data_IF_681465165580
#
_entry.id   IF_681465165580
#
_cell.length_a   1.000
_cell.length_b   1.000
_cell.length_c   1.000
_cell.angle_alpha   90.00
_cell.angle_beta   90.00
_cell.angle_gamma   90.00
#
_symmetry.space_group_name_H-M   'P 1'
#
loop_
_entity.id
_entity.type
_entity.pdbx_description
1 polymer ?
#
# COMPACT_ATOMS: atom_id res chain seq x y z
N UNK A 1 -25.51 3.13 10.99
CA UNK A 1 -24.11 3.95 10.99
C UNK A 1 -23.35 2.70 10.91
N UNK A 2 -22.54 1.50 9.79
CA UNK A 2 -21.66 1.03 9.86
C UNK A 2 -20.52 1.20 10.57
N UNK A 3 -19.84 -0.13 11.80
CA UNK A 3 -19.03 0.25 12.37
C UNK A 3 -17.55 0.13 11.76
N UNK A 4 -16.76 1.29 11.79
CA UNK A 4 -15.04 1.00 10.62
C UNK A 4 -14.35 -0.27 11.11
N UNK A 5 -14.10 -0.67 10.34
CA UNK A 5 -12.86 -2.05 10.32
C UNK A 5 -11.67 -1.54 10.46
N UNK A 6 -11.23 -2.47 11.41
CA UNK A 6 -9.60 -1.13 12.11
C UNK A 6 -8.30 -2.05 11.04
N UNK A 7 -7.70 -1.71 11.04
CA UNK A 7 -6.76 -2.05 9.72
C UNK A 7 -5.01 -1.69 11.01
N UNK A 8 -4.28 -2.80 10.89
CA UNK A 8 -3.61 -2.11 12.05
C UNK A 8 -2.06 -2.91 11.31
N UNK A 9 -1.14 -1.67 10.96
CA UNK A 9 -0.14 -1.28 10.22
C UNK A 9 -0.23 -0.70 8.57
N UNK A 10 0.11 0.50 8.18
CA UNK A 10 0.26 1.17 6.90
C UNK A 10 1.27 0.40 6.09
N UNK A 11 1.67 -0.58 6.15
CA UNK A 11 2.41 -1.28 5.17
C UNK A 11 1.50 -1.72 4.08
N UNK A 12 2.27 -2.18 2.88
CA UNK A 12 1.73 -2.36 1.68
C UNK A 12 0.50 -3.32 2.10
N UNK A 13 0.30 -4.62 2.58
CA UNK A 13 -0.94 -5.17 2.61
C UNK A 13 -1.91 -4.11 3.62
N UNK A 14 -1.28 -3.79 4.50
CA UNK A 14 -2.53 -2.47 5.04
C UNK A 14 -2.86 -2.11 4.41
N UNK A 15 -2.60 -0.82 3.81
CA UNK A 15 -2.44 0.17 2.44
C UNK A 15 -3.86 -0.61 1.61
N UNK A 16 -3.12 -1.52 0.94
CA UNK A 16 -3.79 -2.24 0.11
C UNK A 16 -5.19 -2.63 0.70
N UNK A 17 -5.41 -3.13 2.13
CA UNK A 17 -6.72 -3.36 2.59
C UNK A 17 -7.58 -2.26 3.16
N UNK A 18 -7.05 -1.42 3.22
CA UNK A 18 -7.78 -0.02 3.79
C UNK A 18 -8.12 0.59 2.62
N UNK A 19 -7.56 0.57 1.32
CA UNK A 19 -8.29 1.00 -0.08
C UNK A 19 -9.34 0.15 -0.64
N UNK A 20 -9.04 -1.67 -0.39
CA UNK A 20 -10.37 -2.12 -0.72
C UNK A 20 -11.55 -1.90 0.05
N UNK A 21 -11.04 -2.26 1.42
CA UNK A 21 -12.19 -1.97 2.51
C UNK A 21 -13.53 -0.40 2.21
N UNK A 22 -12.67 0.69 1.94
CA UNK A 22 -12.83 2.05 1.49
C UNK A 22 -13.60 1.95 0.16
N UNK A 23 -13.49 1.38 -0.50
CA UNK A 23 -13.72 1.53 -1.72
C UNK A 23 -15.06 0.48 -2.02
N UNK A 24 -15.42 -0.30 -0.81
CA UNK A 24 -16.56 -1.39 -0.50
C UNK A 24 -17.13 -0.57 0.04
N UNK A 25 -17.09 0.88 0.12
CA UNK A 25 -18.19 1.64 1.12
C UNK A 25 -17.71 1.45 2.66
N UNK A 26 -16.80 1.05 3.14
CA UNK A 26 -16.78 0.72 4.58
C UNK A 26 -16.12 1.56 5.35
N UNK A 27 -16.66 2.32 6.40
CA UNK A 27 -15.21 2.92 6.93
C UNK A 27 -14.10 2.51 7.01
N UNK A 28 -12.82 2.73 7.65
CA UNK A 28 -11.47 2.48 8.16
C UNK A 28 -10.91 3.70 8.93
N UNK A 29 -10.35 2.23 9.70
CA UNK A 29 -9.47 3.25 10.87
C UNK A 29 -7.98 2.55 10.51
N UNK A 30 -6.99 3.24 9.73
CA UNK A 30 -5.85 2.63 9.45
C UNK A 30 -4.63 3.03 10.54
N UNK A 31 -4.54 1.99 11.48
CA UNK A 31 -3.77 2.36 12.29
C UNK A 31 -1.78 2.48 11.92
N UNK A 32 -1.05 3.36 12.21
CA UNK A 32 0.06 3.12 11.68
C UNK A 32 1.18 3.64 12.80
N UNK A 33 2.17 2.77 13.30
CA UNK A 33 3.08 3.90 14.37
C UNK A 33 3.62 4.32 14.05
N UNK A 34 4.27 4.53 12.78
CA UNK A 34 5.23 5.40 12.28
C UNK A 34 5.07 6.55 11.82
N UNK A 35 5.42 8.20 11.87
CA UNK A 35 6.92 8.46 12.49
C UNK A 35 6.93 8.23 13.98
N UNK A 36 6.19 8.05 14.94
CA UNK A 36 6.21 8.02 15.99
C UNK A 36 7.14 7.09 17.23
N UNK A 37 6.46 6.11 16.40
CA UNK A 37 7.38 4.62 16.22
C UNK A 37 8.58 3.88 15.17
N UNK A 38 9.37 4.26 15.09
CA UNK A 38 9.94 4.20 14.02
C UNK A 38 10.80 2.54 14.20
N UNK A 39 11.41 1.81 12.88
CA UNK A 39 12.11 0.34 12.75
C UNK A 39 13.43 0.49 12.03
N UNK A 40 14.24 -0.07 12.25
CA UNK A 40 15.30 -0.15 11.75
C UNK A 40 15.08 -0.49 10.15
N UNK A 41 14.40 -1.15 9.50
CA UNK A 41 14.17 -1.25 8.02
C UNK A 41 13.49 0.29 7.43
N UNK A 42 12.49 1.01 8.17
CA UNK A 42 12.15 1.93 7.71
C UNK A 42 12.67 3.19 7.45
N UNK A 43 12.40 4.41 6.83
CA UNK A 43 13.00 5.13 6.50
C UNK A 43 12.34 6.78 7.07
N UNK A 44 10.92 6.43 6.39
CA UNK A 44 10.12 7.48 6.49
C UNK A 44 8.68 6.91 7.44
N UNK A 45 7.63 7.66 7.87
CA UNK A 45 6.17 7.48 8.21
C UNK A 45 5.59 7.36 7.18
N UNK A 46 5.63 7.31 5.53
CA UNK A 46 5.19 6.44 4.73
C UNK A 46 4.41 5.41 4.35
N UNK A 47 3.68 5.08 4.10
CA UNK A 47 2.49 4.13 3.94
C UNK A 47 3.20 3.12 2.80
N UNK A 48 3.17 2.05 2.62
CA UNK A 48 3.80 1.10 1.98
C UNK A 48 5.12 0.90 1.28
N UNK A 49 5.72 1.78 2.04
CA UNK A 49 7.66 2.03 1.94
C UNK A 49 7.94 0.40 1.46
N UNK A 50 8.66 0.81 0.55
CA UNK A 50 9.82 -0.34 -0.14
C UNK A 50 10.73 0.00 0.72
N UNK A 51 10.96 -1.37 1.42
CA UNK A 51 12.46 -1.24 2.56
C UNK A 51 13.45 -1.52 2.02
N UNK A 52 13.36 -3.01 0.78
CA UNK A 52 14.38 -3.30 0.54
C UNK A 52 14.68 -3.25 -1.30
N UNK A 53 14.34 -4.11 -2.09
CA UNK A 53 13.89 -3.62 -3.47
C UNK A 53 13.21 -2.89 -3.62
N UNK A 54 13.25 -2.28 -4.88
CA UNK A 54 12.42 -1.67 -5.60
C UNK A 54 11.41 -1.67 -6.65
N UNK A 55 11.54 -3.10 -7.01
CA UNK A 55 10.95 -3.79 -7.51
C UNK A 55 10.07 -4.90 -7.22
N UNK A 56 9.34 -5.05 -7.66
CA UNK A 56 7.88 -5.96 -7.52
C UNK A 56 7.88 -7.19 -8.41
N UNK A 57 9.07 -7.88 -9.00
CA UNK A 57 9.99 -8.84 -9.84
C UNK A 57 9.03 -8.72 -10.85
N UNK A 58 8.73 -9.77 -12.01
CA UNK A 58 8.30 -9.88 -13.01
C UNK A 58 6.78 -9.40 -13.16
N UNK A 59 6.55 -8.58 -14.15
CA UNK A 59 5.29 -8.23 -14.57
C UNK A 59 4.73 -8.95 -15.90
N UNK A 60 5.53 -10.06 -16.31
CA UNK A 60 4.69 -11.13 -17.05
C UNK A 60 3.76 -11.98 -16.92
N UNK A 61 2.13 -11.82 -17.34
CA UNK A 61 1.19 -12.52 -16.86
C UNK A 61 0.89 -13.41 -17.42
N UNK A 62 1.95 -13.90 -18.35
CA UNK A 62 1.70 -15.23 -19.38
C UNK A 62 2.08 -16.52 -19.25
N UNK A 63 3.89 -15.87 -18.64
CA UNK A 63 4.58 -17.13 -17.97
C UNK A 63 5.37 -16.49 -16.36
N UNK A 64 4.74 -15.78 -15.87
CA UNK A 64 5.47 -15.71 -13.98
C UNK A 64 4.16 -15.28 -13.37
N UNK A 65 4.17 -16.40 -12.33
CA UNK A 65 3.41 -16.61 -11.19
C UNK A 65 3.24 -14.64 -10.81
N UNK A 66 4.34 -14.20 -10.14
CA UNK A 66 3.75 -12.54 -9.55
C UNK A 66 3.33 -11.69 -10.80
N UNK A 67 3.76 -11.83 -12.20
CA UNK A 67 2.91 -10.94 -13.34
C UNK A 67 1.10 -11.13 -12.97
N UNK A 68 1.33 -12.71 -12.82
CA UNK A 68 -0.27 -12.85 -13.41
C UNK A 68 -1.12 -12.45 -11.59
N UNK A 69 -0.43 -12.77 -11.05
CA UNK A 69 -1.06 -11.95 -9.22
C UNK A 69 -1.01 -10.13 -9.36
N UNK A 70 -0.03 -9.75 -10.07
CA UNK A 70 -0.36 -8.04 -10.70
C UNK A 70 -1.60 -7.97 -11.39
N UNK A 71 -1.44 -8.99 -12.55
CA UNK A 71 -2.85 -8.19 -13.12
C UNK A 71 -4.24 -8.80 -12.96
N UNK A 72 -4.13 -10.16 -12.07
CA UNK A 72 -5.13 -9.90 -10.96
C UNK A 72 -6.04 -8.87 -10.03
N UNK A 73 -4.34 -8.37 -9.37
CA UNK A 73 -4.67 -7.15 -8.39
C UNK A 73 -4.70 -5.62 -9.41
N UNK A 74 -4.33 -5.65 -10.78
CA UNK A 74 -5.09 -4.33 -11.29
C UNK A 74 -6.77 -5.02 -12.01
N UNK A 75 -6.83 -6.33 -12.37
CA UNK A 75 -8.65 -6.04 -11.84
C UNK A 75 -9.47 -6.48 -10.84
N UNK A 76 -8.65 -6.23 -9.66
CA UNK A 76 -9.34 -6.19 -8.77
C UNK A 76 -9.01 -4.11 -7.70
N UNK A 77 -9.09 -3.60 -9.12
CA UNK A 77 -8.72 -2.05 -8.76
C UNK A 77 -7.98 -1.78 -7.41
N UNK A 78 -6.56 -2.54 -7.18
CA UNK A 78 -5.55 -1.93 -6.87
C UNK A 78 -4.96 -0.79 -6.89
N UNK A 79 -4.76 -0.19 -4.93
CA UNK A 79 -4.44 1.10 -5.28
C UNK A 79 -2.92 0.91 -5.12
N UNK A 80 -2.14 -0.25 -4.90
CA UNK A 80 -1.15 -0.39 -4.89
C UNK A 80 -0.48 -0.69 -6.47
N UNK A 81 -1.15 -1.86 -7.36
CA UNK A 81 -0.98 -1.81 -8.35
C UNK A 81 -0.80 -0.96 -9.29
N UNK A 82 -2.15 0.24 -9.51
CA UNK A 82 -2.22 1.48 -10.22
C UNK A 82 -1.18 2.43 -10.01
N UNK A 83 -0.76 2.59 -8.66
CA UNK A 83 0.34 3.79 -8.00
C UNK A 83 1.84 3.08 -8.50
N UNK A 84 2.15 1.79 -8.91
CA UNK A 84 3.33 0.88 -9.04
C UNK A 84 3.45 1.45 -10.88
N UNK A 85 2.29 1.52 -11.42
CA UNK A 85 1.95 1.55 -12.77
C UNK A 85 2.42 3.10 -12.68
N UNK A 86 1.93 3.87 -12.17
CA UNK A 86 2.25 5.58 -12.38
C UNK A 86 3.39 5.89 -12.30
N UNK A 87 4.18 5.48 -10.98
CA UNK A 87 5.83 5.18 -10.68
C UNK A 87 7.26 4.72 -11.34
N UNK A 88 6.14 4.00 -12.00
CA UNK A 88 7.27 2.69 -12.89
C UNK A 88 8.73 3.38 -12.85
N UNK A 89 9.92 2.89 -13.27
CA UNK A 89 11.34 3.03 -13.43
C UNK A 89 11.60 1.75 -14.59
N UNK A 90 12.95 1.77 -15.55
CA UNK A 90 13.14 0.97 -16.30
C UNK A 90 13.78 -0.07 -15.44
N UNK A 91 13.47 -1.71 -15.58
CA UNK A 91 13.46 -2.83 -14.92
C UNK A 91 13.69 -3.98 -15.41
N UNK A 92 14.21 -3.85 -17.12
CA UNK A 92 14.49 -5.45 -17.80
C UNK A 92 13.29 -6.54 -17.51
N UNK A 93 12.13 -5.75 -17.76
CA UNK A 93 10.49 -6.22 -17.44
C UNK A 93 10.65 -7.24 -16.41
N UNK A 94 10.78 -6.44 -15.48
CA UNK A 94 10.33 -6.46 -14.10
C UNK A 94 9.46 -4.96 -14.17
N UNK A 95 8.19 -5.12 -13.09
CA UNK A 95 8.07 -3.79 -12.71
C UNK A 95 8.67 -3.40 -10.82
N UNK A 96 9.42 -1.98 -11.68
CA UNK A 96 10.14 -1.67 -10.30
C UNK A 96 9.69 0.12 -9.90
N UNK A 97 9.87 0.53 -8.99
CA UNK A 97 9.08 1.84 -9.04
C UNK A 97 9.89 2.90 -8.36
N UNK A 98 9.79 4.03 -8.22
CA UNK A 98 10.39 5.04 -7.36
C UNK A 98 10.01 5.25 -5.95
N UNK A 99 10.57 4.14 -5.21
CA UNK A 99 10.07 4.06 -3.82
C UNK A 99 9.58 5.48 -2.92
N UNK A 100 10.12 6.80 -3.18
CA UNK A 100 9.77 7.68 -2.18
C UNK A 100 8.34 8.14 -2.97
N UNK A 101 8.14 8.06 -4.29
CA UNK A 101 7.01 8.83 -4.88
C UNK A 101 6.24 7.32 -5.11
N UNK A 102 6.24 6.27 -5.08
CA UNK A 102 5.11 5.38 -4.72
C UNK A 102 4.23 5.50 -3.40
N UNK A 103 5.36 5.58 -2.45
CA UNK A 103 4.80 5.62 -0.85
C UNK A 103 4.38 6.63 -0.66
N UNK A 104 4.49 7.71 -1.30
CA UNK A 104 4.15 9.39 -1.01
C UNK A 104 2.79 9.16 -1.57
N UNK A 105 2.68 8.85 -2.59
CA UNK A 105 1.23 9.03 -3.22
C UNK A 105 0.06 7.61 -3.00
N UNK A 106 0.53 6.51 -2.17
CA UNK A 106 -0.31 5.95 -1.55
C UNK A 106 -0.46 6.37 -0.13
N UNK A 107 0.29 7.24 0.63
CA UNK A 107 0.16 7.90 1.66
C UNK A 107 -0.90 9.05 1.54
N UNK A 108 -0.70 9.97 0.69
CA UNK A 108 -1.36 10.91 0.32
C UNK A 108 -3.10 10.60 -0.12
N UNK A 109 -3.19 9.49 -1.23
CA UNK A 109 -4.66 8.84 -1.72
C UNK A 109 -5.07 8.14 -0.26
N UNK A 110 -5.08 7.21 0.33
CA UNK A 110 -5.44 7.25 1.92
C UNK A 110 -5.35 8.10 2.50
N UNK A 111 -5.05 9.47 2.86
CA UNK A 111 -5.31 10.18 3.76
C UNK A 111 -6.15 10.99 3.24
N UNK A 112 -6.45 11.40 2.02
CA UNK A 112 -7.08 12.16 0.98
C UNK A 112 -8.77 11.43 0.93
N UNK A 113 -9.00 9.88 1.23
CA UNK A 113 -10.37 9.22 1.17
C UNK A 113 -11.41 9.52 2.31
N UNK A 114 -12.32 10.00 1.79
CA UNK A 114 -13.23 10.43 2.78
C UNK A 114 -13.24 8.97 3.91
N UNK A 115 -13.75 7.95 3.64
CA UNK A 115 -13.94 6.49 4.51
C UNK A 115 -12.49 6.00 5.34
N UNK A 116 -11.63 6.68 4.82
CA UNK A 116 -10.02 6.52 5.98
C UNK A 116 -9.90 7.49 6.21
N UNK A 117 -9.72 7.21 8.11
CA UNK A 117 -9.10 7.64 9.49
C UNK A 117 -7.91 7.20 9.35
N UNK A 118 -6.67 8.20 9.53
CA UNK A 118 -5.47 7.54 10.33
C UNK A 118 -5.00 7.86 11.66
N UNK A 119 -4.92 6.98 12.32
CA UNK A 119 -4.42 6.70 13.45
C UNK A 119 -2.86 6.47 13.71
N UNK A 120 -2.18 7.70 14.69
CA UNK A 120 -0.43 7.54 14.35
C UNK A 120 -0.32 7.03 15.54
N UNK A 121 -0.70 5.42 15.87
CA UNK A 121 -0.47 4.92 17.12
C UNK A 121 0.33 3.32 17.56
N UNK A 122 1.07 3.22 18.39
CA UNK A 122 1.10 1.73 18.24
C UNK A 122 0.16 0.99 18.90
N UNK A 123 0.25 -0.12 18.14
CA UNK A 123 -1.30 -0.83 19.00
C UNK A 123 -0.40 -1.84 19.84
N UNK A 124 -0.72 -1.91 20.96
CA UNK A 124 0.07 -3.28 21.67
C UNK A 124 -0.79 -4.27 22.29
N UNK A 125 -2.34 -4.47 21.85
CA UNK A 125 -3.12 -5.38 22.37
C UNK A 125 -4.61 -5.17 21.12
N UNK A 126 -5.09 -6.19 21.32
CA UNK A 126 -5.76 -6.68 20.62
C UNK A 126 -7.76 -6.72 21.04
#
# INVERSE_FOLDING_TARGET
MTQPIHIVGAGMAGSEAAWQVAQAGVPVVLHEMRPKVGTDAHKTGGFAELVCSNSFRSDDADQNAVGLLHWEMRTAGSLIMATADRHQVPAGGALAVDREAFSAEITETLKAHPLVTVEYDEIAAL
#
